data_IF_762947130959
#
_entry.id   IF_762947130959
#
_cell.length_a   1.000
_cell.length_b   1.000
_cell.length_c   1.000
_cell.angle_alpha   90.00
_cell.angle_beta   90.00
_cell.angle_gamma   90.00
#
_symmetry.space_group_name_H-M   'P 1'
#
loop_
_entity.id
_entity.type
_entity.pdbx_description
1 polymer ?
#
# COMPACT_ATOMS: atom_id res chain seq x y z
N UNK A 1 -5.68 -11.88 -5.22
CA UNK A 1 -4.77 -12.57 -5.55
C UNK A 1 -3.06 -12.80 -5.40
N UNK A 2 -3.08 -11.58 -6.44
CA UNK A 2 -1.34 -11.07 -6.23
C UNK A 2 -0.93 -10.44 -4.87
N UNK A 3 -1.75 -10.04 -4.07
CA UNK A 3 -0.80 -9.61 -3.13
C UNK A 3 -0.47 -10.81 -2.09
N UNK A 4 -1.19 -11.67 -1.69
CA UNK A 4 -1.53 -13.23 -1.30
C UNK A 4 0.49 -13.75 -1.19
N UNK A 5 0.42 -13.65 -2.63
CA UNK A 5 1.74 -14.21 -3.49
C UNK A 5 2.55 -13.46 -3.04
N UNK A 6 2.98 -12.07 -2.90
CA UNK A 6 3.28 -11.21 -2.79
C UNK A 6 3.82 -11.10 -0.78
N UNK A 7 2.82 -12.04 -0.16
CA UNK A 7 2.82 -11.41 1.53
C UNK A 7 3.84 -13.34 1.66
N UNK A 8 3.70 -14.26 0.86
CA UNK A 8 4.12 -15.30 0.52
C UNK A 8 5.73 -15.42 0.54
N UNK A 9 6.12 -14.50 -0.40
CA UNK A 9 7.50 -14.26 -1.17
C UNK A 9 8.11 -13.49 0.53
N UNK A 10 7.45 -12.68 1.01
CA UNK A 10 8.56 -11.74 2.19
C UNK A 10 8.33 -13.28 3.47
N UNK A 11 7.39 -13.90 3.83
CA UNK A 11 7.34 -15.13 4.41
C UNK A 11 8.21 -15.59 4.43
N UNK A 12 8.27 -16.17 3.00
CA UNK A 12 10.15 -17.37 2.77
C UNK A 12 10.91 -16.21 3.32
N UNK A 13 11.40 -15.21 3.10
CA UNK A 13 12.24 -14.68 3.12
C UNK A 13 13.26 -14.58 4.68
N UNK A 14 11.29 -14.36 5.53
CA UNK A 14 11.72 -14.41 7.13
C UNK A 14 11.52 -15.61 7.96
N UNK A 15 10.86 -16.48 6.94
CA UNK A 15 10.73 -18.26 7.54
C UNK A 15 9.59 -18.02 8.87
N UNK A 16 8.69 -17.22 8.23
CA UNK A 16 7.60 -17.38 8.82
C UNK A 16 6.27 -18.17 8.12
N UNK A 17 5.56 -18.68 8.77
CA UNK A 17 4.77 -19.34 8.32
C UNK A 17 3.31 -18.83 8.48
N UNK A 18 3.13 -18.34 6.81
CA UNK A 18 2.22 -17.55 6.84
C UNK A 18 0.48 -18.51 6.10
N UNK A 19 -0.39 -18.56 6.57
CA UNK A 19 -1.14 -19.25 6.09
C UNK A 19 -2.13 -18.04 5.05
N UNK A 20 -2.42 -18.47 4.08
CA UNK A 20 -2.70 -17.74 3.31
C UNK A 20 -4.42 -17.44 3.37
N UNK A 21 -4.76 -18.73 4.27
CA UNK A 21 -6.04 -18.36 3.83
C UNK A 21 -7.09 -17.38 4.86
N UNK A 22 -5.97 -16.99 6.32
CA UNK A 22 -6.19 -16.37 7.23
C UNK A 22 -6.42 -14.80 6.76
N UNK A 23 -5.29 -14.67 5.68
CA UNK A 23 -5.12 -13.29 5.25
C UNK A 23 -6.31 -12.82 4.09
N UNK A 24 -7.06 -13.67 3.52
CA UNK A 24 -7.82 -13.57 2.51
C UNK A 24 -8.83 -13.44 3.64
N UNK A 25 -9.17 -14.20 5.00
CA UNK A 25 -10.69 -13.83 5.39
C UNK A 25 -10.07 -12.28 6.07
N UNK A 26 -8.78 -12.46 6.91
CA UNK A 26 -8.56 -10.88 6.98
C UNK A 26 -8.94 -9.41 5.92
N UNK A 27 -8.74 -9.83 4.97
CA UNK A 27 -9.16 -8.70 3.94
C UNK A 27 -10.13 -8.69 3.22
N UNK A 28 -10.61 -10.05 3.42
CA UNK A 28 -12.72 -9.87 3.30
C UNK A 28 -13.38 -9.36 4.92
N UNK A 29 -13.04 -9.38 5.79
CA UNK A 29 -13.18 -8.85 7.33
C UNK A 29 -12.91 -7.09 6.95
N UNK A 30 -11.79 -6.89 6.67
CA UNK A 30 -11.32 -5.31 6.57
C UNK A 30 -12.65 -4.62 5.31
N UNK A 31 -12.83 -5.44 4.67
CA UNK A 31 -13.89 -4.49 3.22
C UNK A 31 -15.19 -4.46 4.04
N UNK A 32 -15.84 -5.49 4.77
CA UNK A 32 -17.08 -5.51 5.01
C UNK A 32 -16.72 -4.35 6.34
N UNK A 33 -15.81 -4.32 7.53
CA UNK A 33 -15.79 -3.19 8.10
C UNK A 33 -15.95 -1.74 7.46
N UNK A 34 -15.10 -1.99 6.46
CA UNK A 34 -14.99 -0.32 5.22
C UNK A 34 -16.16 -0.40 4.55
N UNK A 35 -16.77 -0.76 4.18
CA UNK A 35 -18.10 -0.71 3.49
C UNK A 35 -19.13 0.10 4.38
N UNK A 36 -19.24 -0.69 5.82
CA UNK A 36 -19.98 0.59 6.59
C UNK A 36 -19.48 2.29 6.97
N UNK A 37 -18.54 2.21 6.81
CA UNK A 37 -17.93 3.56 6.94
C UNK A 37 -17.72 4.50 5.35
N UNK A 38 -18.82 3.78 4.65
CA UNK A 38 -18.39 4.30 3.39
C UNK A 38 -16.75 4.41 2.75
N UNK A 39 -15.97 3.33 2.67
CA UNK A 39 -14.90 3.54 2.07
C UNK A 39 -14.75 2.83 1.19
N UNK A 40 -13.86 3.18 0.23
CA UNK A 40 -13.49 2.23 -0.86
C UNK A 40 -13.03 0.77 -0.61
N UNK A 41 -13.02 0.29 -1.67
CA UNK A 41 -12.25 -0.98 -2.06
C UNK A 41 -10.98 -0.95 -1.11
N UNK A 42 -10.39 -1.65 0.14
CA UNK A 42 -9.36 -1.35 0.47
C UNK A 42 -8.45 -2.73 -0.18
N UNK A 43 -7.51 -2.71 -1.31
CA UNK A 43 -6.44 -3.99 -1.79
C UNK A 43 -5.42 -3.37 -0.88
N UNK A 44 -4.70 -4.08 -0.76
CA UNK A 44 -3.22 -3.49 0.18
C UNK A 44 -2.28 -3.88 -0.47
N UNK A 45 -1.36 -2.12 0.08
CA UNK A 45 -0.62 -1.78 -0.27
C UNK A 45 0.67 -2.51 -0.22
N UNK A 46 0.95 -3.05 -1.81
CA UNK A 46 2.43 -3.62 -1.69
C UNK A 46 3.86 -2.50 -1.99
N UNK A 47 3.25 -1.48 -2.28
CA UNK A 47 4.57 -0.28 -1.79
C UNK A 47 4.68 0.69 -0.67
N UNK A 48 3.45 0.52 0.24
CA UNK A 48 4.06 0.99 1.70
C UNK A 48 4.19 -0.58 2.46
N UNK A 49 3.96 -1.81 2.10
CA UNK A 49 4.42 -3.18 2.98
C UNK A 49 6.16 -2.83 2.86
N UNK A 50 6.52 -2.83 1.12
CA UNK A 50 7.88 -2.86 0.66
C UNK A 50 8.89 -1.87 1.16
N UNK A 51 8.53 -0.53 1.74
CA UNK A 51 8.95 0.52 1.98
C UNK A 51 9.04 0.53 4.07
N UNK A 52 8.36 -0.24 4.37
CA UNK A 52 8.23 -0.96 5.76
C UNK A 52 9.90 -2.08 6.00
N UNK A 53 9.61 -2.71 4.86
CA UNK A 53 10.41 -3.83 4.75
C UNK A 53 11.65 -2.97 4.89
N UNK A 54 12.24 -2.78 3.99
CA UNK A 54 13.16 -1.85 3.74
C UNK A 54 13.57 -1.07 5.04
N UNK A 55 13.01 -0.35 5.52
CA UNK A 55 13.18 -0.08 6.65
C UNK A 55 13.66 -0.49 8.44
N UNK A 56 13.39 -1.92 8.45
CA UNK A 56 13.63 -2.73 9.20
C UNK A 56 12.56 -2.88 10.39
N UNK A 57 11.76 -2.28 9.95
CA UNK A 57 9.96 -1.43 10.86
C UNK A 57 9.36 -3.46 11.04
N UNK A 58 9.54 -3.90 12.45
CA UNK A 58 9.17 -5.20 12.89
C UNK A 58 7.67 -5.16 13.66
N UNK A 59 7.22 -4.22 13.95
CA UNK A 59 5.79 -4.08 14.76
C UNK A 59 4.63 -3.43 13.94
N UNK A 60 3.79 -4.21 13.90
CA UNK A 60 2.61 -3.38 13.96
C UNK A 60 2.15 -1.89 14.44
N UNK A 61 2.85 -1.12 15.48
CA UNK A 61 3.01 -0.12 15.85
C UNK A 61 3.55 1.22 14.86
N UNK A 62 4.26 0.91 13.65
CA UNK A 62 4.22 1.61 12.43
C UNK A 62 3.16 1.88 11.60
N UNK A 63 2.83 0.80 11.82
CA UNK A 63 0.60 0.92 10.64
C UNK A 63 0.08 1.77 11.67
N UNK A 64 -0.21 1.65 12.45
CA UNK A 64 -0.84 2.67 13.52
C UNK A 64 -0.32 3.90 13.68
N UNK A 65 1.00 4.45 13.70
CA UNK A 65 1.49 5.46 13.76
C UNK A 65 1.11 6.40 12.55
N UNK A 66 1.64 5.26 11.17
CA UNK A 66 1.04 5.72 9.76
C UNK A 66 -0.57 6.12 9.64
N UNK A 67 -1.24 5.45 10.18
CA UNK A 67 -2.85 5.17 10.36
C UNK A 67 -3.47 7.08 11.39
N UNK A 68 -2.71 7.22 12.03
CA UNK A 68 -2.72 8.38 13.23
C UNK A 68 -1.99 9.82 12.38
N UNK A 69 -1.49 9.31 12.01
CA UNK A 69 -0.75 10.53 11.23
C UNK A 69 -1.59 10.90 10.02
N UNK A 70 -2.06 10.18 9.21
CA UNK A 70 -3.06 10.10 7.91
C UNK A 70 -4.31 10.82 8.40
N UNK A 71 -4.72 10.43 9.94
CA UNK A 71 -6.06 11.22 10.38
C UNK A 71 -5.59 12.80 10.58
N UNK A 72 -4.68 13.30 11.67
CA UNK A 72 -4.08 14.02 11.62
C UNK A 72 -3.98 15.08 10.55
N UNK A 73 -3.67 14.76 9.38
CA UNK A 73 -3.12 15.35 8.28
C UNK A 73 -4.74 15.35 7.64
N UNK A 74 -5.17 14.76 6.88
CA UNK A 74 -6.84 15.17 6.59
C UNK A 74 -7.69 15.91 7.88
N UNK A 75 -7.22 16.09 9.16
CA UNK A 75 -7.89 16.98 10.07
C UNK A 75 -7.19 17.99 10.18
N UNK A 76 -6.12 18.55 9.86
CA UNK A 76 -5.16 19.68 9.74
C UNK A 76 -5.33 20.53 8.37
N UNK A 77 -5.18 20.01 7.52
CA UNK A 77 -4.19 20.11 6.03
C UNK A 77 -5.86 19.82 4.99
N UNK A 78 -7.12 19.40 5.24
CA UNK A 78 -8.49 19.38 4.57
C UNK A 78 -8.39 21.36 4.15
N UNK A 79 -8.09 22.13 4.67
CA UNK A 79 -8.12 23.29 3.79
C UNK A 79 -7.57 23.62 2.80
N UNK A 80 -6.10 22.78 2.92
CA UNK A 80 -5.16 23.20 1.99
C UNK A 80 -5.35 22.31 0.95
N UNK A 81 -5.79 21.45 1.20
CA UNK A 81 -6.13 20.61 -0.12
C UNK A 81 -7.59 20.67 -0.85
N UNK A 82 -8.41 21.55 -0.15
CA UNK A 82 -9.23 22.28 -1.42
C UNK A 82 -8.97 23.13 -2.13
N UNK A 83 -8.10 23.62 -2.05
CA UNK A 83 -6.99 24.37 -3.12
C UNK A 83 -6.14 23.78 -4.44
N UNK A 84 -6.02 22.88 -3.65
CA UNK A 84 -5.31 21.98 -4.87
C UNK A 84 -5.40 21.95 -6.35
N UNK A 85 -4.75 22.28 -7.32
CA UNK A 85 -5.50 22.19 -8.47
C UNK A 85 -4.97 20.95 -9.23
N UNK A 86 -6.11 20.45 -10.24
CA UNK A 86 -6.20 19.07 -10.43
C UNK A 86 -4.65 18.79 -11.11
N UNK A 87 -4.02 19.61 -11.45
CA UNK A 87 -2.50 19.28 -12.11
C UNK A 87 -1.68 19.10 -11.15
N UNK A 88 -1.02 19.21 -10.08
CA UNK A 88 -0.82 18.62 -8.95
C UNK A 88 -1.40 17.24 -8.34
N UNK A 89 -2.32 16.66 -8.54
CA UNK A 89 -2.73 15.62 -8.70
C UNK A 89 -2.54 14.91 -9.78
N UNK A 90 -2.56 15.16 -10.67
CA UNK A 90 -2.43 14.44 -11.95
C UNK A 90 -0.56 14.16 -11.71
N UNK A 91 0.32 15.58 -11.77
CA UNK A 91 1.93 15.05 -12.23
C UNK A 91 1.97 13.62 -11.06
N UNK A 92 1.44 13.75 -9.36
CA UNK A 92 1.68 12.87 -8.31
C UNK A 92 1.34 11.36 -9.01
N UNK A 93 0.14 11.02 -9.84
CA UNK A 93 -0.52 9.79 -10.78
C UNK A 93 0.93 9.35 -11.42
N UNK A 94 1.57 10.29 -12.48
CA UNK A 94 2.21 10.09 -13.66
C UNK A 94 3.58 9.80 -12.87
N UNK A 95 4.03 10.28 -11.60
CA UNK A 95 5.27 10.23 -11.06
C UNK A 95 4.91 8.27 -10.31
N UNK A 96 3.90 8.30 -9.90
CA UNK A 96 3.65 6.80 -9.05
C UNK A 96 3.73 6.00 -10.36
N UNK A 97 2.86 6.20 -11.39
CA UNK A 97 3.13 5.23 -12.63
C UNK A 97 4.75 4.56 -13.21
N UNK A 98 5.70 5.98 -13.04
CA UNK A 98 6.77 5.86 -13.55
C UNK A 98 7.51 4.88 -13.24
N UNK A 99 7.55 4.91 -11.80
CA UNK A 99 8.01 3.93 -11.37
C UNK A 99 7.66 2.17 -11.28
N UNK A 100 6.31 2.23 -11.71
CA UNK A 100 5.98 0.63 -12.11
C UNK A 100 6.30 0.65 -13.62
N UNK A 101 6.71 1.48 -14.58
CA UNK A 101 6.91 1.36 -16.12
C UNK A 101 8.31 1.61 -15.92
N UNK A 102 9.11 1.61 -15.37
CA UNK A 102 10.66 1.38 -15.16
C UNK A 102 10.95 0.57 -15.15
N UNK A 103 10.40 -0.35 -14.43
CA UNK A 103 10.69 -1.93 -14.30
C UNK A 103 10.44 -2.79 -15.35
N UNK A 104 9.77 -2.19 -15.82
CA UNK A 104 8.98 -3.02 -17.13
C UNK A 104 10.29 -3.02 -18.32
N UNK A 105 10.77 -1.61 -18.65
CA UNK A 105 11.55 -1.52 -19.80
C UNK A 105 12.80 -2.13 -19.15
N UNK A 106 13.01 -2.08 -18.14
CA UNK A 106 14.23 -2.64 -17.76
C UNK A 106 14.23 -3.79 -18.16
N UNK A 107 13.30 -4.67 -17.84
CA UNK A 107 12.89 -6.44 -18.13
C UNK A 107 13.25 -7.11 -19.18
N UNK A 108 12.38 -5.73 -20.33
CA UNK A 108 12.33 -5.53 -21.74
C UNK A 108 14.16 -5.95 -22.29
N UNK A 109 14.44 -4.92 -22.12
CA UNK A 109 16.31 -4.76 -22.61
C UNK A 109 16.70 -5.86 -21.58
N UNK A 110 16.71 -6.69 -20.57
CA UNK A 110 17.39 -7.48 -20.24
C UNK A 110 17.36 -8.98 -20.41
N UNK A 111 15.74 -9.00 -21.40
CA UNK A 111 15.14 -10.20 -21.68
C UNK A 111 15.66 -10.26 -23.44
N UNK A 112 16.09 -9.43 -24.34
CA UNK A 112 16.54 -9.41 -25.21
C UNK A 112 17.88 -9.62 -25.65
#
# INVERSE_FOLDING_TARGET
MIELNNIQSFAMFKNYNIVGNNEMIAFGMMNIVGSLTSCYLITGPFSRSAVNFNVGCKTIVSNIVMAIAVMFTLLFLTPLFYYTPLVVLSSIIMVAMRVGVSIYIIAEITYT
#
